data_IF_646542880771
#
_entry.id   IF_646542880771
#
_cell.length_a   1.000
_cell.length_b   1.000
_cell.length_c   1.000
_cell.angle_alpha   90.00
_cell.angle_beta   90.00
_cell.angle_gamma   90.00
#
_symmetry.space_group_name_H-M   'P 1'
#
loop_
_entity.id
_entity.type
_entity.pdbx_description
1 polymer ?
#
# COMPACT_ATOMS: atom_id res chain seq x y z
N UNK A 1 20.13 -19.25 -24.77
CA UNK A 1 18.64 -20.04 -24.34
C UNK A 1 18.20 -19.07 -23.26
N UNK A 2 17.80 -18.08 -22.97
CA UNK A 2 17.56 -16.94 -22.32
C UNK A 2 16.69 -17.56 -21.22
N UNK A 3 17.29 -17.74 -19.89
CA UNK A 3 16.16 -18.37 -18.98
C UNK A 3 14.80 -16.90 -18.57
N UNK A 4 14.08 -17.62 -18.77
CA UNK A 4 12.48 -16.72 -18.05
C UNK A 4 13.20 -15.78 -16.75
N UNK A 5 13.82 -14.73 -16.91
CA UNK A 5 13.63 -14.20 -14.73
C UNK A 5 12.04 -13.64 -14.86
N UNK A 6 11.47 -14.06 -13.76
CA UNK A 6 10.04 -13.16 -13.39
C UNK A 6 10.30 -11.76 -13.04
N UNK A 7 9.72 -10.86 -13.89
CA UNK A 7 9.75 -9.29 -13.98
C UNK A 7 9.36 -9.35 -12.40
N UNK A 8 10.80 -8.99 -11.68
CA UNK A 8 10.85 -8.47 -10.73
C UNK A 8 10.49 -7.12 -10.59
N UNK A 9 9.41 -6.66 -10.42
CA UNK A 9 8.95 -5.23 -10.38
C UNK A 9 9.73 -4.73 -8.88
N UNK A 10 10.89 -3.40 -9.25
CA UNK A 10 11.30 -2.92 -8.37
C UNK A 10 10.66 -2.29 -7.39
N UNK A 11 9.98 -2.75 -6.16
CA UNK A 11 9.54 -1.30 -5.47
C UNK A 11 10.28 -0.53 -4.26
N UNK A 12 10.04 0.74 -4.52
CA UNK A 12 11.05 1.25 -3.49
C UNK A 12 10.09 1.75 -2.36
N UNK A 13 10.36 2.11 -0.91
CA UNK A 13 9.26 2.23 0.10
C UNK A 13 9.48 3.63 0.21
N UNK A 14 8.89 4.62 0.50
CA UNK A 14 9.53 5.98 0.69
C UNK A 14 9.26 6.28 2.56
N UNK A 15 10.07 7.32 2.79
CA UNK A 15 10.23 7.27 4.20
C UNK A 15 8.85 8.04 4.83
N UNK A 16 8.08 9.07 4.06
CA UNK A 16 7.02 9.67 4.25
C UNK A 16 5.70 8.33 4.83
N UNK A 17 5.17 8.86 6.15
CA UNK A 17 4.13 8.05 6.87
C UNK A 17 2.89 8.62 6.72
N UNK A 18 1.81 8.01 6.54
CA UNK A 18 0.59 8.31 6.32
C UNK A 18 -0.10 7.71 7.49
N UNK A 19 -0.59 7.78 8.63
CA UNK A 19 -1.48 6.91 9.50
C UNK A 19 -3.20 6.99 9.43
N UNK A 20 -3.41 6.21 8.97
CA UNK A 20 -4.95 5.84 9.00
C UNK A 20 -5.33 5.35 10.27
N UNK A 21 -5.69 6.54 11.20
CA UNK A 21 -6.69 6.20 11.97
C UNK A 21 -7.97 5.26 11.89
N UNK A 22 -8.23 4.01 12.29
CA UNK A 22 -9.76 3.63 11.90
C UNK A 22 -11.25 3.79 12.65
N UNK A 23 -12.04 3.49 12.65
CA UNK A 23 -13.66 3.65 13.18
C UNK A 23 -13.46 3.15 14.70
N UNK A 24 -13.23 2.55 15.08
CA UNK A 24 -12.58 1.58 16.56
C UNK A 24 -11.22 2.05 17.24
N UNK A 25 -10.69 3.25 16.38
CA UNK A 25 -9.76 4.03 17.02
C UNK A 25 -8.84 3.45 16.83
N UNK A 26 -8.22 2.42 16.18
CA UNK A 26 -7.20 1.61 15.92
C UNK A 26 -6.15 2.45 14.83
N UNK A 27 -5.15 2.08 14.55
CA UNK A 27 -4.36 2.90 13.50
C UNK A 27 -3.52 1.87 12.65
N UNK A 28 -3.16 1.84 11.31
CA UNK A 28 -2.37 1.76 10.16
C UNK A 28 -1.33 2.72 9.51
N UNK A 29 -0.26 2.35 9.97
CA UNK A 29 0.99 3.31 8.92
C UNK A 29 0.78 2.91 7.46
N UNK A 30 0.74 3.48 6.53
CA UNK A 30 0.99 3.29 5.37
C UNK A 30 1.85 3.66 4.77
N UNK A 31 2.85 3.54 3.72
CA UNK A 31 3.86 4.32 3.03
C UNK A 31 3.72 3.90 2.02
N UNK A 32 4.08 5.43 1.20
CA UNK A 32 4.09 5.60 -0.24
C UNK A 32 5.30 4.57 -1.27
N UNK A 33 4.77 3.95 -2.03
CA UNK A 33 5.90 3.03 -2.80
C UNK A 33 5.69 3.97 -4.17
N UNK A 34 7.12 3.09 -4.75
CA UNK A 34 7.38 3.88 -5.82
C UNK A 34 8.36 3.06 -6.55
N UNK A 35 7.99 2.93 -7.68
CA UNK A 35 8.61 2.15 -9.30
C UNK A 35 9.66 2.77 -10.28
N UNK A 36 10.83 2.82 -9.98
CA UNK A 36 11.50 2.88 -11.47
C UNK A 36 11.28 4.61 -10.53
N UNK A 37 11.63 5.04 -9.40
CA UNK A 37 11.85 6.38 -9.07
C UNK A 37 10.42 7.39 -9.23
N UNK A 38 9.29 6.48 -9.73
CA UNK A 38 8.32 7.11 -9.81
C UNK A 38 7.39 6.86 -8.75
N UNK A 39 6.35 7.64 -8.71
CA UNK A 39 5.05 7.43 -7.49
C UNK A 39 4.01 6.20 -7.75
N UNK A 40 3.90 5.38 -7.05
CA UNK A 40 2.89 4.56 -7.65
C UNK A 40 1.57 4.73 -6.82
N UNK A 41 0.45 5.37 -7.31
CA UNK A 41 -0.82 5.90 -6.39
C UNK A 41 -1.32 4.30 -6.04
N UNK A 42 -1.21 3.23 -7.04
CA UNK A 42 -2.14 1.77 -6.74
C UNK A 42 -1.09 1.55 -5.51
N UNK A 43 -0.11 1.18 -4.83
CA UNK A 43 0.69 0.46 -4.18
C UNK A 43 1.01 1.68 -2.82
N UNK A 44 0.76 0.88 -2.01
CA UNK A 44 0.91 1.19 -0.54
C UNK A 44 1.83 0.05 -0.11
N UNK A 45 2.77 0.58 0.63
CA UNK A 45 3.83 -0.20 1.72
C UNK A 45 2.95 -0.24 3.57
N UNK A 46 2.98 -1.10 4.11
CA UNK A 46 2.01 -1.45 5.17
C UNK A 46 2.74 -2.13 6.12
N UNK A 47 3.55 -1.88 7.80
CA UNK A 47 4.21 -3.07 8.34
C UNK A 47 3.06 -3.57 9.26
N UNK A 48 3.21 -5.37 8.84
CA UNK A 48 2.54 -6.29 9.11
C UNK A 48 3.67 -7.07 10.21
N UNK A 49 3.93 -7.90 11.18
CA UNK A 49 4.78 -8.72 11.46
C UNK A 49 6.07 -8.38 11.50
N UNK A 50 6.48 -7.20 12.05
CA UNK A 50 7.53 -6.28 11.84
C UNK A 50 8.28 -6.40 10.74
N UNK A 51 7.58 -7.09 9.73
CA UNK A 51 7.84 -6.48 8.04
C UNK A 51 7.34 -5.70 7.13
N UNK A 52 7.95 -5.23 5.95
CA UNK A 52 7.51 -3.63 5.46
C UNK A 52 6.84 -5.10 4.26
N UNK A 53 5.07 -5.06 4.03
CA UNK A 53 4.46 -5.50 2.65
C UNK A 53 3.87 -4.80 1.90
N UNK A 54 4.24 -3.98 0.52
CA UNK A 54 3.70 -3.49 -0.16
C UNK A 54 2.43 -4.88 -1.19
N UNK A 55 1.41 -3.21 -1.08
CA UNK A 55 -0.01 -4.06 -1.35
C UNK A 55 -0.74 -2.90 -2.30
N UNK A 56 -1.44 -3.94 -3.94
CA UNK A 56 -1.92 -3.31 -4.56
C UNK A 56 -3.20 -2.60 -3.47
N UNK A 57 -3.67 -1.90 -3.22
CA UNK A 57 -4.91 -0.71 -2.83
C UNK A 57 -6.13 -1.66 -3.67
N UNK A 58 -6.15 -1.68 -4.75
CA UNK A 58 -7.12 -1.96 -5.54
C UNK A 58 -7.71 -3.37 -5.01
N UNK A 59 -6.78 -4.44 -4.60
CA UNK A 59 -7.16 -5.76 -3.96
C UNK A 59 -8.29 -5.73 -2.38
N UNK A 60 -8.13 -4.51 -1.94
CA UNK A 60 -8.37 -4.33 -0.95
C UNK A 60 -9.80 -3.76 -1.04
N UNK A 61 -9.95 -2.80 -1.92
CA UNK A 61 -10.95 -1.85 -1.90
C UNK A 61 -11.29 -1.51 -4.08
N UNK A 62 -11.94 -2.42 -4.59
CA UNK A 62 -11.92 -2.50 -6.34
C UNK A 62 -11.94 -0.99 -6.48
N UNK A 63 -12.79 0.21 -5.90
CA UNK A 63 -13.58 1.42 -6.21
C UNK A 63 -12.41 1.79 -5.99
N UNK A 64 -11.26 2.13 -5.79
CA UNK A 64 -10.11 2.87 -5.58
C UNK A 64 -9.22 2.80 -6.96
N UNK A 65 -9.24 1.93 -7.65
CA UNK A 65 -9.01 1.88 -9.14
C UNK A 65 -9.40 3.28 -9.75
N UNK A 66 -10.44 3.06 -9.71
CA UNK A 66 -11.65 4.17 -10.42
C UNK A 66 -11.66 5.68 -9.93
N UNK A 67 -11.74 5.55 -8.41
CA UNK A 67 -11.74 6.93 -7.87
C UNK A 67 -10.12 7.31 -7.99
N UNK A 68 -8.81 6.50 -8.16
CA UNK A 68 -7.46 6.89 -8.17
C UNK A 68 -7.19 7.82 -9.65
N UNK A 69 -7.91 7.16 -10.69
CA UNK A 69 -8.03 6.85 -12.09
C UNK A 69 -8.18 8.45 -12.18
N UNK A 70 -9.68 8.49 -11.68
CA UNK A 70 -10.34 9.97 -11.83
C UNK A 70 -9.85 11.60 -10.87
N UNK A 71 -8.84 11.09 -10.17
CA UNK A 71 -8.79 11.97 -8.95
C UNK A 71 -7.29 12.65 -9.51
N UNK A 72 -7.19 13.76 -9.33
CA UNK A 72 -5.75 15.05 -9.16
C UNK A 72 -4.73 14.00 -8.05
N UNK A 73 -3.57 14.14 -8.54
CA UNK A 73 -2.71 13.64 -7.63
C UNK A 73 -2.46 13.75 -6.47
N UNK A 74 -2.71 15.07 -6.26
CA UNK A 74 -2.50 15.36 -4.97
C UNK A 74 -3.75 15.23 -3.86
N UNK A 75 -4.97 14.25 -4.56
CA UNK A 75 -6.07 14.22 -3.60
C UNK A 75 -6.34 12.80 -3.09
N UNK A 76 -5.41 12.09 -4.03
CA UNK A 76 -5.37 10.64 -4.07
C UNK A 76 -4.73 10.05 -2.35
N UNK A 77 -4.20 10.82 -1.67
CA UNK A 77 -3.57 10.23 -0.29
C UNK A 77 -5.04 10.54 0.58
N UNK A 78 -5.88 11.55 0.10
CA UNK A 78 -7.38 11.78 0.93
C UNK A 78 -8.34 10.76 0.43
N UNK A 79 -8.18 10.25 -0.86
CA UNK A 79 -9.04 9.39 -1.56
C UNK A 79 -8.55 7.80 -0.33
N UNK A 80 -7.12 7.56 -0.87
CA UNK A 80 -6.50 6.01 -0.01
C UNK A 80 -7.18 6.56 1.65
N UNK A 81 -7.07 7.26 2.13
CA UNK A 81 -7.20 7.17 3.49
C UNK A 81 -9.06 7.52 3.67
N UNK A 82 -9.53 8.36 3.44
CA UNK A 82 -11.05 8.12 3.78
C UNK A 82 -11.62 6.56 2.86
N UNK A 83 -10.89 6.22 1.58
CA UNK A 83 -11.94 5.36 1.56
C UNK A 83 -11.33 3.87 2.05
N UNK A 84 -10.21 3.28 2.48
CA UNK A 84 -9.86 2.31 3.44
C UNK A 84 -10.18 2.60 4.70
N UNK A 85 -10.84 3.56 5.88
CA UNK A 85 -11.27 4.19 7.03
C UNK A 85 -12.79 3.78 6.78
N UNK A 86 -13.46 3.73 5.50
CA UNK A 86 -14.68 3.59 5.19
C UNK A 86 -14.98 1.91 4.94
N UNK A 87 -14.26 1.29 4.43
CA UNK A 87 -14.19 0.03 3.87
C UNK A 87 -14.00 -0.63 5.44
N UNK A 88 -12.64 -0.81 6.43
CA UNK A 88 -12.08 -1.57 7.37
C UNK A 88 -13.06 -1.47 9.11
N UNK A 89 -13.52 -1.72 9.63
CA UNK A 89 -13.56 -1.63 10.94
C UNK A 89 -12.56 -1.20 11.84
N UNK A 90 -11.82 -1.96 11.54
CA UNK A 90 -10.26 -1.89 12.37
C UNK A 90 -9.38 -1.83 11.98
N UNK A 91 -7.98 -1.62 12.25
CA UNK A 91 -6.79 -2.02 12.21
C UNK A 91 -6.55 -3.59 11.89
N UNK A 92 -7.07 -4.72 12.36
CA UNK A 92 -6.73 -5.81 12.93
C UNK A 92 -7.46 -6.59 11.45
N UNK A 93 -8.86 -5.74 11.18
CA UNK A 93 -9.52 -6.03 10.06
C UNK A 93 -8.71 -5.80 8.85
N UNK A 94 -7.97 -5.00 8.59
CA UNK A 94 -7.31 -4.37 7.46
C UNK A 94 -6.25 -5.47 7.51
N UNK A 95 -5.06 -5.40 8.41
CA UNK A 95 -4.06 -6.20 8.33
C UNK A 95 -4.02 -7.43 8.18
N UNK A 96 -5.31 -8.14 8.58
CA UNK A 96 -5.76 -9.57 7.95
C UNK A 96 -6.39 -9.59 6.76
N UNK A 97 -6.82 -8.89 5.98
CA UNK A 97 -7.19 -8.40 5.07
C UNK A 97 -5.86 -8.32 4.23
N UNK A 98 -4.92 -8.00 4.53
CA UNK A 98 -3.34 -7.69 3.59
C UNK A 98 -2.92 -9.04 3.68
N UNK A 99 -2.65 -9.74 4.77
CA UNK A 99 -1.84 -11.43 4.94
C UNK A 99 -2.67 -11.64 4.08
N UNK A 100 -4.25 -11.99 4.07
CA UNK A 100 -4.63 -13.10 3.51
C UNK A 100 -4.82 -12.70 1.66
N UNK A 101 -4.16 -11.53 1.23
CA UNK A 101 -4.08 -10.87 -0.18
C UNK A 101 -2.78 -11.73 -0.66
N UNK A 102 -1.67 -11.92 0.21
CA UNK A 102 -0.55 -12.33 -0.08
C UNK A 102 0.47 -10.84 -0.59
N UNK A 103 1.20 -10.16 0.03
CA UNK A 103 1.69 -9.12 -0.23
C UNK A 103 2.20 -9.06 -1.39
N UNK A 104 2.33 -8.45 -2.41
CA UNK A 104 3.67 -8.30 -3.77
C UNK A 104 4.35 -8.05 -3.15
N UNK A 105 5.60 -8.92 -2.98
CA UNK A 105 7.23 -8.99 -2.83
C UNK A 105 8.07 -8.46 -1.71
N UNK A 106 8.66 -9.14 -1.74
CA UNK A 106 10.23 -9.14 -0.35
C UNK A 106 10.75 -7.44 -0.78
N UNK A 107 11.01 -6.43 0.15
CA UNK A 107 11.49 -5.31 -0.42
C UNK A 107 13.07 -5.93 0.14
N UNK A 108 13.98 -5.67 -0.66
CA UNK A 108 15.26 -5.61 -0.05
C UNK A 108 15.18 -4.03 0.73
N UNK A 109 15.78 -4.09 2.07
CA UNK A 109 15.45 -2.08 2.89
C UNK A 109 16.26 -1.32 2.02
N UNK A 110 15.64 -0.33 1.34
CA UNK A 110 16.90 0.44 0.43
C UNK A 110 16.56 1.80 1.63
N UNK A 111 17.30 1.77 2.32
CA UNK A 111 18.20 3.11 3.46
C UNK A 111 17.74 3.62 4.62
N UNK A 112 18.26 3.38 5.41
CA UNK A 112 17.31 4.00 7.23
C UNK A 112 17.59 5.43 6.71
N UNK A 113 16.83 5.82 7.35
CA UNK A 113 16.29 7.48 7.75
C UNK A 113 17.56 8.62 8.09
#
# INVERSE_FOLDING_TARGET
MTLNRPDHHEFTVGAQRSEIMLRDGSAVTLLPVFQHGEPCPYHRAVKLNGAVRVIDIRHLVRQLGDDIAAAPSRDVPGLVFFTLRAAFPSAVCLLDRVNTLGALVHLEPGVPA
#
